data_IF_721202716129
#
_entry.id   IF_721202716129
#
_cell.length_a   1.000
_cell.length_b   1.000
_cell.length_c   1.000
_cell.angle_alpha   90.00
_cell.angle_beta   90.00
_cell.angle_gamma   90.00
#
_symmetry.space_group_name_H-M   'P 1'
#
loop_
_entity.id
_entity.type
_entity.pdbx_description
1 polymer ?
#
# COMPACT_ATOMS: atom_id res chain seq x y z
N UNK A 1 -3.33 -17.01 -6.27
CA UNK A 1 -1.93 -16.98 -5.24
C UNK A 1 -1.42 -18.84 -5.98
N UNK A 2 -0.43 -19.23 -5.47
CA UNK A 2 0.26 -20.66 -5.05
C UNK A 2 -0.47 -21.03 -3.92
N UNK A 3 -0.39 -22.26 -3.64
CA UNK A 3 -0.65 -22.44 -2.27
C UNK A 3 0.01 -22.18 -1.74
N UNK A 4 0.33 -21.88 -0.94
CA UNK A 4 1.64 -21.05 -0.04
C UNK A 4 1.13 -19.76 1.06
N UNK A 5 2.55 -19.85 2.24
CA UNK A 5 2.00 -18.66 3.01
C UNK A 5 1.86 -17.30 2.54
N UNK A 6 1.46 -16.24 3.03
CA UNK A 6 0.68 -14.95 3.27
C UNK A 6 1.86 -14.07 2.59
N UNK A 7 1.73 -13.03 2.04
CA UNK A 7 2.78 -12.18 1.63
C UNK A 7 2.06 -11.14 2.06
N UNK A 8 4.03 -11.16 3.35
CA UNK A 8 3.70 -10.22 4.49
C UNK A 8 4.55 -8.59 3.98
N UNK A 9 5.45 -8.63 2.93
CA UNK A 9 6.07 -7.64 2.36
C UNK A 9 4.85 -6.44 1.47
N UNK A 10 4.79 -5.44 2.56
CA UNK A 10 3.53 -4.43 2.37
C UNK A 10 3.70 -3.05 0.72
N UNK A 11 5.17 -3.58 0.40
CA UNK A 11 5.39 -3.13 -1.09
C UNK A 11 5.02 -4.37 -1.89
N UNK A 12 5.26 -5.33 -1.75
CA UNK A 12 4.53 -6.84 -2.78
C UNK A 12 2.90 -6.32 -2.70
N UNK A 13 2.36 -6.55 -1.60
CA UNK A 13 0.72 -6.26 -1.57
C UNK A 13 0.44 -5.25 -1.90
N UNK A 14 0.81 -4.20 -2.52
CA UNK A 14 1.19 -2.95 -3.15
C UNK A 14 1.16 -3.32 -4.64
N UNK A 15 2.24 -3.87 -4.96
CA UNK A 15 2.40 -4.53 -6.65
C UNK A 15 1.13 -5.05 -7.19
N UNK A 16 0.63 -6.42 -6.05
CA UNK A 16 -0.68 -7.23 -6.53
C UNK A 16 -1.70 -6.79 -6.64
N UNK A 17 -2.12 -6.06 -5.81
CA UNK A 17 -3.30 -4.78 -5.90
C UNK A 17 -3.23 -4.09 -6.84
N UNK A 18 -2.16 -3.70 -7.89
CA UNK A 18 -2.83 -2.79 -9.01
C UNK A 18 -3.52 -3.80 -9.89
N UNK A 19 -4.54 -2.65 -10.53
CA UNK A 19 -5.88 -3.31 -11.21
C UNK A 19 -5.24 -3.24 -12.80
N UNK A 20 -4.24 -4.20 -13.16
CA UNK A 20 -3.44 -4.88 -14.15
C UNK A 20 -3.50 -6.24 -14.83
N UNK A 21 -3.71 -6.31 -16.19
CA UNK A 21 -3.86 -7.01 -16.52
C UNK A 21 -2.72 -7.19 -17.71
N UNK A 22 -1.39 -8.07 -17.14
CA UNK A 22 0.03 -7.78 -17.95
C UNK A 22 0.43 -9.44 -17.11
N UNK A 23 0.21 -10.32 -17.82
CA UNK A 23 1.24 -11.59 -17.55
C UNK A 23 2.39 -11.84 -17.48
N UNK A 24 3.13 -11.00 -18.63
CA UNK A 24 4.75 -10.57 -18.82
C UNK A 24 4.95 -10.12 -17.54
N UNK A 25 4.64 -9.04 -17.13
CA UNK A 25 5.55 -7.75 -15.96
C UNK A 25 5.36 -8.51 -14.73
N UNK A 26 3.78 -9.47 -14.65
CA UNK A 26 3.56 -10.43 -12.98
C UNK A 26 4.66 -11.68 -13.46
N UNK A 27 5.13 -12.50 -14.51
CA UNK A 27 6.38 -12.99 -14.51
C UNK A 27 7.36 -12.27 -14.26
N UNK A 28 7.96 -11.39 -15.06
CA UNK A 28 8.83 -10.87 -13.58
C UNK A 28 9.36 -10.17 -12.41
N UNK A 29 7.73 -9.76 -11.90
CA UNK A 29 7.91 -9.17 -10.54
C UNK A 29 7.90 -10.80 -9.55
N UNK A 30 7.13 -11.90 -10.15
CA UNK A 30 7.31 -12.88 -9.43
C UNK A 30 8.76 -13.49 -8.97
N UNK A 31 9.63 -13.67 -10.36
CA UNK A 31 11.08 -13.84 -10.05
C UNK A 31 11.67 -13.21 -9.50
N UNK A 32 11.50 -11.54 -9.34
CA UNK A 32 11.99 -10.89 -8.35
C UNK A 32 11.89 -11.69 -7.07
N UNK A 33 10.73 -11.55 -6.77
CA UNK A 33 9.96 -11.54 -5.37
C UNK A 33 10.41 -12.88 -5.02
N UNK A 34 10.60 -13.90 -5.48
CA UNK A 34 11.18 -15.21 -5.44
C UNK A 34 13.13 -15.73 -5.00
N UNK A 35 13.60 -14.67 -4.89
CA UNK A 35 14.78 -14.57 -4.62
C UNK A 35 14.66 -14.28 -2.95
N UNK A 36 13.65 -13.80 -2.18
CA UNK A 36 13.52 -13.70 -1.06
C UNK A 36 13.49 -15.13 -0.57
N UNK A 37 12.93 -15.95 -1.48
CA UNK A 37 13.01 -17.05 -0.62
C UNK A 37 13.69 -18.23 -0.23
N UNK A 38 14.84 -17.66 -1.64
CA UNK A 38 16.54 -18.35 -1.54
C UNK A 38 17.46 -17.81 -0.74
N UNK A 39 17.21 -16.22 -0.80
CA UNK A 39 18.30 -15.72 0.14
C UNK A 39 18.84 -16.14 1.37
N UNK A 40 17.68 -16.45 2.23
CA UNK A 40 17.66 -16.51 3.61
C UNK A 40 18.28 -18.06 3.83
N UNK A 41 18.05 -18.40 2.82
CA UNK A 41 18.86 -20.25 2.92
C UNK A 41 20.19 -20.33 2.00
N UNK A 42 21.09 -18.75 1.52
CA UNK A 42 21.97 -18.50 0.61
C UNK A 42 21.85 -19.44 -0.31
N UNK A 43 20.77 -19.99 -1.54
CA UNK A 43 20.48 -20.48 -2.57
C UNK A 43 20.83 -19.84 -3.65
N UNK A 44 22.01 -19.84 -3.87
CA UNK A 44 23.19 -19.34 -5.09
C UNK A 44 22.30 -19.84 -6.24
N UNK A 45 22.30 -20.91 -6.56
CA UNK A 45 21.67 -22.02 -8.06
C UNK A 45 20.39 -20.97 -8.21
N UNK A 46 19.39 -21.21 -7.34
CA UNK A 46 18.29 -20.73 -7.69
C UNK A 46 17.68 -18.99 -8.05
N UNK A 47 19.05 -18.42 -7.40
CA UNK A 47 18.44 -16.76 -7.22
C UNK A 47 19.11 -16.52 -8.53
N UNK A 48 20.47 -17.07 -9.03
CA UNK A 48 21.16 -16.59 -10.28
C UNK A 48 20.05 -17.41 -11.51
N UNK A 49 19.44 -18.35 -11.29
CA UNK A 49 18.15 -18.71 -12.13
C UNK A 49 17.48 -18.08 -12.54
N UNK A 50 16.73 -17.38 -11.26
CA UNK A 50 15.56 -16.16 -11.04
C UNK A 50 15.63 -14.69 -12.03
N UNK A 51 17.02 -14.58 -11.49
CA UNK A 51 17.86 -13.31 -11.86
C UNK A 51 17.54 -13.19 -13.79
N UNK A 52 18.33 -14.35 -13.95
CA UNK A 52 18.72 -15.21 -15.37
C UNK A 52 16.99 -14.92 -16.35
N UNK A 53 16.29 -15.46 -15.41
CA UNK A 53 14.57 -15.26 -16.23
C UNK A 53 14.07 -14.17 -16.24
N UNK A 54 14.46 -13.16 -15.09
CA UNK A 54 14.11 -11.68 -15.32
C UNK A 54 14.53 -10.82 -16.54
N UNK A 55 16.42 -11.25 -16.43
CA UNK A 55 17.23 -10.68 -17.64
C UNK A 55 16.50 -11.28 -19.16
N UNK A 56 15.75 -12.44 -18.89
CA UNK A 56 15.23 -13.13 -20.39
C UNK A 56 14.26 -12.43 -20.95
N UNK A 57 13.25 -11.96 -19.68
CA UNK A 57 12.24 -11.57 -20.00
C UNK A 57 11.73 -9.57 -20.54
N UNK A 58 12.79 -9.14 -19.97
CA UNK A 58 13.34 -7.98 -19.89
C UNK A 58 14.12 -7.59 -21.67
N UNK A 59 14.89 -8.89 -22.16
CA UNK A 59 15.64 -8.61 -23.06
C UNK A 59 14.78 -9.00 -24.05
N UNK A 60 13.82 -10.12 -24.08
CA UNK A 60 13.10 -10.71 -24.93
C UNK A 60 11.46 -10.56 -25.50
N UNK A 61 10.99 -10.03 -23.73
CA UNK A 61 9.28 -9.88 -23.99
C UNK A 61 8.79 -8.09 -23.75
N UNK A 62 10.03 -7.54 -24.13
CA UNK A 62 9.69 -5.54 -23.63
C UNK A 62 8.17 -5.32 -24.57
N UNK A 63 7.81 -6.16 -25.33
CA UNK A 63 6.76 -5.18 -26.04
C UNK A 63 5.95 -5.61 -25.28
N UNK A 64 5.71 -7.11 -24.92
CA UNK A 64 4.34 -7.56 -24.11
C UNK A 64 4.39 -6.31 -23.24
N UNK A 65 5.12 -6.36 -22.13
CA UNK A 65 5.35 -5.34 -21.14
C UNK A 65 4.15 -3.87 -21.58
N UNK A 66 5.18 -3.37 -22.71
CA UNK A 66 4.78 -2.21 -22.91
C UNK A 66 3.01 -2.21 -23.86
N UNK A 67 2.63 -3.27 -23.88
CA UNK A 67 1.17 -3.44 -24.65
C UNK A 67 0.12 -2.79 -23.72
N UNK A 68 0.38 -2.98 -22.35
CA UNK A 68 -0.61 -2.25 -21.67
C UNK A 68 -0.54 -1.06 -21.23
N UNK A 69 0.16 0.01 -21.69
CA UNK A 69 0.56 1.05 -21.29
C UNK A 69 0.14 2.07 -22.53
N UNK A 70 -0.10 3.28 -22.19
CA UNK A 70 -0.68 4.05 -23.16
C UNK A 70 0.32 4.75 -23.50
N UNK A 71 -0.23 5.20 -24.96
CA UNK A 71 0.95 6.26 -25.73
C UNK A 71 1.52 7.21 -24.98
N UNK A 72 0.77 8.17 -24.03
CA UNK A 72 1.18 9.37 -23.47
C UNK A 72 2.31 8.61 -22.48
N UNK A 73 2.39 7.14 -22.01
CA UNK A 73 3.47 7.17 -20.72
C UNK A 73 4.15 5.82 -21.31
N UNK A 74 4.25 5.94 -22.72
CA UNK A 74 5.32 5.16 -23.43
C UNK A 74 6.85 5.31 -23.29
N UNK A 75 7.04 6.63 -23.38
CA UNK A 75 8.26 7.08 -23.54
C UNK A 75 8.85 7.05 -22.04
N UNK A 76 8.23 6.66 -21.25
CA UNK A 76 8.29 6.92 -19.90
C UNK A 76 8.89 5.79 -18.88
N UNK A 77 7.92 4.70 -19.48
CA UNK A 77 7.66 3.84 -19.54
C UNK A 77 8.56 2.71 -20.08
N UNK A 78 9.50 3.50 -20.88
CA UNK A 78 10.90 2.82 -22.09
C UNK A 78 11.77 3.46 -20.97
N UNK A 79 11.39 4.41 -20.26
CA UNK A 79 12.88 4.75 -19.83
C UNK A 79 13.10 3.83 -18.23
N UNK A 80 11.69 3.35 -17.66
CA UNK A 80 11.93 2.90 -16.26
C UNK A 80 12.26 1.28 -16.76
N UNK A 81 11.79 0.90 -17.62
CA UNK A 81 12.67 -0.27 -18.22
C UNK A 81 14.08 -0.07 -18.59
N UNK A 82 14.60 0.63 -18.83
CA UNK A 82 15.78 0.51 -19.20
C UNK A 82 16.40 0.55 -17.72
N UNK A 83 16.04 1.27 -16.83
CA UNK A 83 16.40 1.38 -15.21
C UNK A 83 16.03 -0.15 -14.96
N UNK A 84 15.22 -0.57 -14.97
CA UNK A 84 15.01 -2.03 -14.39
C UNK A 84 16.33 -2.50 -14.96
N UNK A 85 16.44 -2.32 -16.52
CA UNK A 85 17.60 -3.50 -16.83
C UNK A 85 18.74 -3.75 -16.66
N UNK A 86 19.26 -2.06 -16.33
CA UNK A 86 20.41 -1.59 -15.43
C UNK A 86 20.58 -2.47 -14.39
N UNK A 87 19.14 -2.33 -13.04
CA UNK A 87 19.16 -2.78 -12.22
C UNK A 87 19.39 -4.29 -12.05
N UNK A 88 18.88 -5.47 -13.13
CA UNK A 88 18.98 -6.47 -13.25
C UNK A 88 20.10 -7.00 -13.36
N UNK A 89 21.02 -6.04 -14.34
CA UNK A 89 22.79 -6.29 -14.60
C UNK A 89 23.52 -6.41 -13.68
N UNK A 90 22.84 -5.18 -12.73
CA UNK A 90 23.72 -5.03 -11.38
C UNK A 90 23.46 -5.91 -10.24
N UNK A 91 22.27 -6.69 -10.46
CA UNK A 91 21.91 -7.63 -9.46
C UNK A 91 22.49 -8.99 -9.72
N UNK A 92 22.85 -9.24 -11.02
CA UNK A 92 23.65 -10.67 -11.40
C UNK A 92 24.64 -10.63 -11.22
N UNK A 93 25.23 -9.30 -10.99
CA UNK A 93 27.06 -9.45 -11.10
C UNK A 93 26.82 -9.41 -9.05
N UNK A 94 25.94 -8.88 -8.72
CA UNK A 94 26.07 -9.47 -7.25
C UNK A 94 25.65 -10.63 -6.57
N UNK A 95 24.60 -11.39 -7.70
CA UNK A 95 24.76 -12.75 -7.21
C UNK A 95 25.59 -13.51 -7.70
N UNK A 96 26.65 -13.20 -8.54
CA UNK A 96 27.89 -13.81 -8.99
C UNK A 96 28.75 -13.55 -8.03
N UNK A 97 29.37 -12.16 -7.66
CA UNK A 97 29.75 -11.96 -6.12
C UNK A 97 29.15 -13.26 -4.96
N UNK A 98 28.32 -13.53 -5.06
CA UNK A 98 27.45 -13.79 -3.61
C UNK A 98 27.55 -12.71 -2.71
N UNK A 99 26.99 -11.69 -2.60
CA UNK A 99 27.09 -10.48 -1.99
C UNK A 99 25.55 -10.38 -1.68
N UNK A 100 25.37 -11.12 -0.41
CA UNK A 100 24.15 -11.25 0.11
C UNK A 100 23.48 -9.47 0.11
N UNK A 101 24.38 -8.91 0.86
CA UNK A 101 23.56 -7.42 1.34
C UNK A 101 23.40 -6.50 0.06
N UNK A 102 24.47 -6.76 -0.69
CA UNK A 102 23.86 -5.80 -2.46
C UNK A 102 22.70 -6.58 -3.18
N UNK A 103 22.33 -7.48 -2.82
CA UNK A 103 21.53 -8.24 -3.90
C UNK A 103 20.25 -8.04 -3.47
N UNK A 104 19.92 -8.01 -1.28
CA UNK A 104 18.98 -7.65 -1.16
C UNK A 104 18.67 -5.68 -1.47
N UNK A 105 19.29 -5.21 -1.31
CA UNK A 105 19.62 -3.67 -1.75
C UNK A 105 18.93 -3.57 -3.45
N UNK A 106 19.81 -4.08 -4.37
CA UNK A 106 19.44 -3.99 -5.89
C UNK A 106 18.30 -4.63 -6.31
N UNK A 107 17.67 -5.85 -5.20
CA UNK A 107 16.30 -6.66 -5.98
C UNK A 107 15.47 -5.91 -5.09
N UNK A 108 15.65 -4.87 -4.02
CA UNK A 108 14.30 -3.47 -3.05
C UNK A 108 13.95 -2.59 -4.72
N UNK A 109 15.19 -2.32 -4.97
CA UNK A 109 15.43 -1.44 -5.49
C UNK A 109 14.64 -1.49 -6.88
N UNK A 110 15.14 -2.59 -7.97
CA UNK A 110 14.77 -3.34 -9.24
C UNK A 110 13.05 -3.23 -8.80
N UNK A 111 12.44 -3.73 -7.61
CA UNK A 111 10.93 -4.45 -7.35
C UNK A 111 9.80 -2.72 -6.84
N UNK A 112 10.92 -1.78 -6.45
CA UNK A 112 10.20 -0.65 -6.80
C UNK A 112 9.92 0.33 -8.05
N UNK A 113 10.95 0.06 -9.07
CA UNK A 113 11.07 0.46 -10.38
C UNK A 113 9.68 -0.52 -11.21
N UNK A 114 9.63 -1.65 -10.99
CA UNK A 114 8.91 -2.75 -11.22
C UNK A 114 7.30 -2.16 -10.68
N UNK A 115 6.92 -1.80 -9.84
CA UNK A 115 6.04 -0.90 -9.12
C UNK A 115 5.75 0.24 -9.95
N UNK A 116 6.59 1.06 -9.85
CA UNK A 116 6.33 2.34 -10.57
C UNK A 116 6.14 1.97 -12.34
N UNK A 117 6.53 1.14 -13.00
CA UNK A 117 6.38 0.33 -14.37
C UNK A 117 4.58 -0.40 -14.63
N UNK A 118 4.54 -0.86 -13.43
CA UNK A 118 3.06 -1.48 -13.54
C UNK A 118 1.89 -0.58 -12.70
N UNK A 119 2.26 0.60 -12.28
CA UNK A 119 1.16 2.16 -11.83
C UNK A 119 1.07 2.20 -13.46
N UNK A 120 1.99 2.79 -14.10
CA UNK A 120 1.88 3.22 -15.61
C UNK A 120 1.25 2.38 -16.59
N UNK A 121 0.88 1.23 -16.12
CA UNK A 121 -0.42 0.50 -16.91
C UNK A 121 -1.51 0.23 -16.31
N UNK A 122 -1.84 0.93 -15.55
CA UNK A 122 -3.57 1.64 -14.78
C UNK A 122 -3.52 3.25 -15.85
N UNK A 123 -3.99 2.64 -16.69
CA UNK A 123 -4.69 3.79 -18.18
C UNK A 123 -5.72 4.93 -17.23
N UNK A 124 -6.49 4.02 -16.43
CA UNK A 124 -7.89 5.20 -15.84
C UNK A 124 -7.69 4.57 -14.66
N UNK A 125 -8.65 5.70 -13.72
CA UNK A 125 -9.52 5.24 -12.28
C UNK A 125 -10.29 3.89 -12.93
N UNK A 126 -10.09 2.88 -11.82
CA UNK A 126 -10.83 1.67 -12.37
C UNK A 126 -12.15 1.48 -12.35
N UNK A 127 -12.80 2.26 -11.38
CA UNK A 127 -14.44 2.30 -11.56
C UNK A 127 -14.69 3.97 -10.71
N UNK A 128 -16.28 4.58 -10.70
CA UNK A 128 -16.47 5.28 -10.60
C UNK A 128 -16.91 5.38 -8.45
N UNK A 129 -16.54 6.33 -7.86
CA UNK A 129 -16.77 6.61 -6.44
C UNK A 129 -18.56 6.75 -6.38
N UNK A 130 -19.62 6.04 -5.53
CA UNK A 130 -21.05 6.53 -5.77
C UNK A 130 -21.32 8.17 -5.37
N UNK A 131 -21.99 8.36 -5.72
CA UNK A 131 -22.49 9.74 -6.12
C UNK A 131 -22.38 10.48 -4.47
N UNK A 132 -23.36 9.69 -3.85
CA UNK A 132 -23.49 10.18 -2.40
C UNK A 132 -22.14 10.51 -1.44
N UNK A 133 -21.13 9.97 -2.20
CA UNK A 133 -19.37 10.31 -1.34
C UNK A 133 -18.80 11.69 -2.41
N UNK A 134 -19.69 11.91 -3.16
CA UNK A 134 -18.93 13.22 -4.28
C UNK A 134 -18.27 14.56 -3.30
N UNK A 135 -18.85 14.54 -2.16
CA UNK A 135 -18.44 15.63 -0.86
C UNK A 135 -17.42 15.35 -0.06
N UNK A 136 -16.89 14.16 -0.43
CA UNK A 136 -16.15 13.67 0.56
C UNK A 136 -14.45 13.40 -0.81
N UNK A 137 -13.46 14.09 -0.06
CA UNK A 137 -11.72 13.99 -1.07
C UNK A 137 -11.82 12.30 -1.19
N UNK A 138 -10.91 12.08 -2.50
CA UNK A 138 -11.19 11.01 -2.98
C UNK A 138 -9.69 10.94 -3.70
N UNK A 139 -8.95 10.26 -3.11
CA UNK A 139 -7.64 9.41 -3.82
C UNK A 139 -7.61 8.98 -5.22
N UNK A 140 -7.44 9.12 -6.14
CA UNK A 140 -7.53 8.39 -7.39
C UNK A 140 -6.47 7.94 -7.85
N UNK A 141 -6.01 7.32 -7.46
CA UNK A 141 -4.21 6.50 -7.69
C UNK A 141 -3.80 6.27 -6.23
N UNK A 142 -2.65 6.18 -6.57
CA UNK A 142 -1.75 6.25 -5.04
C UNK A 142 -0.95 7.77 -4.52
N UNK A 143 -0.55 7.85 -3.35
CA UNK A 143 0.55 8.55 -2.80
C UNK A 143 1.20 8.23 -2.17
N UNK A 144 2.50 8.53 -1.81
CA UNK A 144 3.54 8.61 -0.83
C UNK A 144 3.51 9.45 -0.22
N UNK A 145 3.55 8.91 1.25
CA UNK A 145 3.56 10.16 2.33
C UNK A 145 4.73 9.48 3.40
N UNK A 146 5.43 10.59 3.52
CA UNK A 146 6.46 10.75 4.78
C UNK A 146 6.27 11.40 5.67
N UNK A 147 6.43 10.29 6.44
CA UNK A 147 6.22 10.52 8.02
C UNK A 147 7.12 10.55 9.44
N UNK A 148 7.56 11.97 9.69
CA UNK A 148 8.60 11.86 10.22
C UNK A 148 8.48 11.57 12.06
N UNK A 149 8.97 10.95 12.93
CA UNK A 149 8.12 10.80 14.05
C UNK A 149 9.36 10.87 15.39
N UNK A 150 9.09 10.74 16.56
CA UNK A 150 9.94 11.06 17.33
C UNK A 150 11.30 9.69 17.18
N UNK A 151 11.41 8.94 16.79
CA UNK A 151 11.81 7.40 16.43
C UNK A 151 12.90 7.71 15.22
N UNK A 152 12.32 8.74 14.17
CA UNK A 152 12.84 8.73 12.82
C UNK A 152 11.68 8.93 11.81
N UNK A 153 12.14 8.49 10.82
CA UNK A 153 11.21 8.40 9.40
C UNK A 153 10.48 6.92 9.27
N UNK A 154 9.39 7.11 8.61
CA UNK A 154 8.49 6.01 7.88
C UNK A 154 7.79 6.95 6.51
N UNK A 155 7.90 5.77 5.63
CA UNK A 155 7.59 6.14 4.42
C UNK A 155 5.83 4.89 3.67
N UNK A 156 4.71 5.77 4.14
CA UNK A 156 3.62 5.11 3.68
C UNK A 156 3.45 5.30 2.20
N UNK A 157 3.06 4.39 1.54
CA UNK A 157 2.32 4.05 0.02
C UNK A 157 0.31 3.87 0.62
N UNK A 158 -0.18 4.67 -0.38
CA UNK A 158 -1.84 4.67 -0.20
C UNK A 158 -2.17 4.34 -1.42
N UNK A 159 -3.15 3.48 -1.40
CA UNK A 159 -3.67 2.59 -2.16
C UNK A 159 -5.62 3.53 -2.74
N UNK A 160 -5.01 4.34 -3.50
CA UNK A 160 -6.37 5.31 -3.61
C UNK A 160 -7.43 3.93 -4.48
N UNK A 161 -7.28 2.84 -5.25
CA UNK A 161 -7.11 2.06 -5.82
C UNK A 161 -7.93 1.32 -5.79
N UNK A 162 -7.56 0.60 -4.23
CA UNK A 162 -8.71 0.03 -3.63
C UNK A 162 -9.57 0.69 -2.26
N UNK A 163 -8.91 1.66 -1.78
CA UNK A 163 -10.07 2.39 -1.14
C UNK A 163 -9.73 4.22 -0.87
N UNK A 164 -10.27 4.60 -2.51
CA UNK A 164 -10.25 5.92 -2.44
C UNK A 164 -10.74 6.92 -1.43
N UNK A 165 -11.96 6.89 -0.65
CA UNK A 165 -12.87 7.49 0.14
C UNK A 165 -11.50 7.55 1.26
N UNK A 166 -11.38 6.19 1.93
CA UNK A 166 -10.45 6.59 3.14
C UNK A 166 -8.75 6.91 3.17
N UNK A 167 -8.29 6.32 1.85
CA UNK A 167 -6.93 6.85 1.15
C UNK A 167 -6.90 8.57 0.91
N UNK A 168 -8.02 9.12 0.40
CA UNK A 168 -8.60 10.49 -0.22
C UNK A 168 -8.49 11.48 1.08
N UNK A 169 -9.46 10.73 2.09
CA UNK A 169 -9.32 11.64 3.84
C UNK A 169 -8.39 11.66 3.88
N UNK A 170 -7.23 10.81 3.99
CA UNK A 170 -6.06 10.62 5.28
C UNK A 170 -4.97 11.54 3.78
N UNK A 171 -4.46 11.64 3.00
CA UNK A 171 -4.03 12.68 2.34
C UNK A 171 -4.37 13.86 2.16
N UNK A 172 -5.64 14.34 2.52
CA UNK A 172 -6.56 15.62 2.53
C UNK A 172 -5.98 16.00 3.97
N UNK A 173 -5.90 14.93 4.74
CA UNK A 173 -5.76 15.94 6.38
C UNK A 173 -4.14 15.78 6.34
N UNK A 174 -3.58 15.15 5.74
CA UNK A 174 -1.83 15.26 5.77
C UNK A 174 -1.49 16.41 5.11
N UNK A 175 -1.80 16.93 3.68
CA UNK A 175 -1.92 18.17 3.03
C UNK A 175 -2.38 19.45 4.05
N UNK A 176 -3.23 19.34 5.32
CA UNK A 176 -3.38 20.14 5.85
C UNK A 176 -2.89 20.28 7.39
N UNK A 177 -2.07 19.02 7.36
CA UNK A 177 -0.83 19.37 8.29
C UNK A 177 -1.83 18.72 9.65
N UNK A 178 -3.46 17.89 9.86
CA UNK A 178 -3.98 17.78 10.74
C UNK A 178 -3.19 16.74 11.51
N UNK A 179 -2.07 16.08 11.38
CA UNK A 179 -1.47 14.70 12.03
C UNK A 179 -0.66 15.51 12.75
N UNK A 180 0.08 16.52 12.23
CA UNK A 180 1.72 17.23 13.47
C UNK A 180 1.17 17.12 14.54
N UNK A 181 2.07 16.73 15.27
CA UNK A 181 2.28 17.06 16.47
C UNK A 181 1.38 15.68 17.42
N UNK A 182 0.69 15.01 16.40
CA UNK A 182 -0.31 14.11 17.49
C UNK A 182 0.42 12.84 18.23
N UNK A 183 -0.02 12.76 19.27
CA UNK A 183 0.96 11.64 19.82
C UNK A 183 0.11 10.09 19.45
N UNK A 184 0.96 9.03 19.52
CA UNK A 184 -0.01 7.89 19.51
C UNK A 184 -0.02 7.20 20.92
N UNK A 185 -1.88 6.74 20.24
CA UNK A 185 -2.57 5.73 21.73
C UNK A 185 -2.10 4.25 21.19
N UNK A 186 -2.31 3.82 22.35
CA UNK A 186 -2.36 2.12 22.46
C UNK A 186 -3.58 1.59 22.66
N UNK A 187 -4.02 0.60 22.00
CA UNK A 187 -5.19 -0.09 22.26
C UNK A 187 -4.65 -1.23 23.16
N UNK A 188 -5.32 -1.43 24.64
CA UNK A 188 -5.29 -2.49 25.36
C UNK A 188 -4.71 -4.27 24.64
N UNK A 189 -4.86 -4.21 23.59
CA UNK A 189 -4.24 -5.77 23.25
C UNK A 189 -3.27 -4.84 21.76
N UNK A 190 -1.68 -6.06 22.31
CA UNK A 190 -1.22 -5.23 21.73
C UNK A 190 -0.31 -5.58 20.31
N UNK A 191 -1.89 -5.83 19.12
CA UNK A 191 -1.38 -5.74 18.34
C UNK A 191 -1.34 -4.73 17.24
N UNK A 192 -2.36 -3.39 17.53
CA UNK A 192 -2.17 -1.85 16.84
C UNK A 192 -1.25 -0.79 17.57
N UNK A 193 -1.06 0.26 16.79
CA UNK A 193 -0.99 1.39 17.20
C UNK A 193 -1.40 2.70 16.64
N UNK A 194 -2.01 3.26 17.44
CA UNK A 194 -3.16 3.85 16.38
C UNK A 194 -2.63 5.50 16.86
N UNK A 195 -2.79 6.59 16.20
CA UNK A 195 -2.78 7.75 15.87
C UNK A 195 -4.30 8.34 15.60
N UNK A 196 -4.27 10.18 15.11
CA UNK A 196 -4.78 10.75 14.49
C UNK A 196 -6.24 11.28 15.23
N UNK A 197 -6.13 10.78 16.70
CA UNK A 197 -7.19 11.16 17.70
C UNK A 197 -6.57 13.00 17.95
N UNK A 198 -7.73 13.60 17.66
CA UNK A 198 -7.72 15.21 17.46
C UNK A 198 -7.11 15.67 19.14
N UNK A 199 -6.71 16.92 18.75
CA UNK A 199 -6.36 17.61 19.98
C UNK A 199 -7.90 18.27 20.52
N UNK A 200 -8.50 17.62 21.45
CA UNK A 200 -9.51 18.29 22.01
C UNK A 200 -10.82 17.32 22.60
N UNK A 201 -12.24 18.63 22.31
CA UNK A 201 -13.47 17.58 22.89
C UNK A 201 -13.67 16.55 22.10
N UNK A 202 -13.13 16.81 20.79
CA UNK A 202 -13.69 16.34 18.70
C UNK A 202 -13.07 14.94 19.25
N UNK A 203 -13.55 13.96 18.51
CA UNK A 203 -13.61 12.48 18.36
C UNK A 203 -13.36 11.87 16.99
N UNK A 204 -13.11 12.86 16.24
CA UNK A 204 -12.74 12.87 14.72
C UNK A 204 -12.37 14.38 14.01
N UNK A 205 -12.19 14.42 12.82
CA UNK A 205 -12.45 15.61 11.95
C UNK A 205 -13.29 17.08 11.55
N UNK A 206 -13.26 17.68 12.68
CA UNK A 206 -14.47 18.83 11.94
C UNK A 206 -13.47 19.52 11.03
N UNK A 207 -14.08 19.68 9.89
CA UNK A 207 -14.01 20.57 8.89
C UNK A 207 -14.20 22.13 8.80
N UNK A 208 -12.71 22.65 8.65
CA UNK A 208 -12.73 24.15 9.20
C UNK A 208 -13.54 25.07 8.76
N UNK A 209 -13.68 25.00 7.18
CA UNK A 209 -14.55 25.79 6.30
C UNK A 209 -15.80 25.26 6.32
N UNK A 210 -16.41 24.62 6.79
CA UNK A 210 -17.67 23.85 6.97
C UNK A 210 -18.45 23.76 8.65
N UNK A 211 -17.54 23.97 9.31
CA UNK A 211 -17.40 23.58 10.63
C UNK A 211 -18.69 22.27 11.11
N UNK A 212 -18.39 21.07 10.08
CA UNK A 212 -19.22 20.02 10.33
C UNK A 212 -17.89 19.06 10.54
N UNK A 213 -18.48 17.87 11.32
CA UNK A 213 -17.68 16.57 11.11
C UNK A 213 -17.79 15.61 9.61
N UNK A 214 -16.74 14.79 9.85
CA UNK A 214 -16.34 14.79 8.39
C UNK A 214 -16.30 13.17 8.84
N UNK A 215 -16.93 11.98 8.16
CA UNK A 215 -16.68 10.60 8.41
C UNK A 215 -16.57 9.88 7.02
N UNK A 216 -16.21 9.19 6.83
CA UNK A 216 -15.96 8.39 5.66
C UNK A 216 -16.63 6.94 6.09
N UNK A 217 -16.68 6.23 4.69
CA UNK A 217 -17.52 5.10 5.01
C UNK A 217 -16.46 3.61 5.32
N UNK A 218 -16.70 2.51 5.72
CA UNK A 218 -16.02 2.01 5.52
C UNK A 218 -15.92 1.34 4.17
N UNK A 219 -14.83 0.94 3.64
CA UNK A 219 -14.74 0.55 2.04
C UNK A 219 -13.98 -0.47 1.94
N UNK A 220 -14.19 -1.49 1.26
CA UNK A 220 -13.33 -3.02 1.55
C UNK A 220 -13.49 -3.16 0.08
N UNK A 221 -12.44 -3.17 -1.12
CA UNK A 221 -12.22 -4.18 -2.36
C UNK A 221 -12.01 -5.87 -1.88
N UNK A 222 -12.91 -6.56 -2.83
CA UNK A 222 -12.78 -7.92 -2.38
C UNK A 222 -12.08 -8.06 -3.74
N UNK A 223 -11.14 -9.21 -3.97
CA UNK A 223 -10.41 -10.16 -5.06
C UNK A 223 -11.56 -10.10 -6.14
N UNK A 224 -11.95 -9.60 -7.51
CA UNK A 224 -12.22 -10.03 -8.21
C UNK A 224 -13.74 -8.86 -8.02
N UNK A 225 -13.94 -8.52 -7.72
CA UNK A 225 -14.92 -7.46 -7.98
C UNK A 225 -14.71 -6.28 -8.46
N UNK A 226 -15.59 -5.60 -8.96
CA UNK A 226 -15.14 -4.24 -10.39
C UNK A 226 -14.94 -3.15 -9.11
N UNK A 227 -15.53 -3.09 -7.84
CA UNK A 227 -15.73 -1.96 -6.95
C UNK A 227 -15.40 -2.37 -5.47
N UNK A 228 -15.35 -1.40 -4.29
CA UNK A 228 -15.34 -1.51 -3.42
C UNK A 228 -16.85 -1.45 -3.05
N UNK A 229 -17.07 -2.25 -1.89
CA UNK A 229 -18.08 -2.29 -1.17
C UNK A 229 -17.86 -1.53 0.07
N UNK A 230 -19.23 -0.72 0.30
CA UNK A 230 -19.31 0.05 1.03
C UNK A 230 -20.41 0.52 2.02
N UNK A 231 -20.08 1.07 3.21
CA UNK A 231 -20.56 0.78 4.61
C UNK A 231 -21.23 -0.34 5.45
N UNK A 232 -20.74 -1.52 5.28
CA UNK A 232 -20.64 -2.78 5.56
C UNK A 232 -19.45 -3.81 5.42
N UNK A 233 -19.38 -4.17 6.55
CA UNK A 233 -18.70 -5.48 6.81
C UNK A 233 -18.61 -6.61 6.05
N UNK A 234 -17.59 -7.59 5.87
CA UNK A 234 -18.03 -8.43 4.77
C UNK A 234 -18.63 -9.53 5.41
N UNK A 235 -18.10 -9.34 6.77
CA UNK A 235 -19.23 -10.48 7.59
C UNK A 235 -20.43 -10.24 7.29
N UNK A 236 -20.96 -9.00 7.46
CA UNK A 236 -22.49 -8.43 7.53
C UNK A 236 -22.97 -8.98 6.18
N UNK A 237 -21.93 -8.58 5.18
CA UNK A 237 -22.65 -8.76 3.67
C UNK A 237 -22.10 -10.44 3.57
N UNK A 238 -22.61 -11.19 4.25
CA UNK A 238 -22.19 -12.56 4.42
C UNK A 238 -20.97 -13.34 3.54
N UNK A 239 -20.08 -12.56 3.58
CA UNK A 239 -18.69 -12.79 2.28
C UNK A 239 -17.56 -12.63 3.39
N UNK A 240 -17.70 -12.97 4.65
CA UNK A 240 -16.36 -13.54 5.34
C UNK A 240 -15.23 -14.44 5.13
N UNK A 241 -15.67 -15.22 3.97
CA UNK A 241 -14.41 -15.93 3.45
C UNK A 241 -13.68 -15.13 1.85
N UNK A 242 -14.11 -14.42 1.39
CA UNK A 242 -13.81 -13.50 0.44
C UNK A 242 -12.71 -12.56 1.07
N UNK A 243 -11.41 -12.28 -0.13
CA UNK A 243 -10.04 -11.91 0.62
C UNK A 243 -10.36 -10.32 -0.10
N UNK A 244 -9.87 -9.44 0.62
CA UNK A 244 -9.73 -7.88 0.37
C UNK A 244 -8.32 -8.10 -0.66
N UNK A 245 -8.67 -7.11 -1.35
CA UNK A 245 -7.36 -6.72 -2.37
C UNK A 245 -6.37 -6.17 -1.31
N UNK A 246 -6.52 -5.21 -0.12
CA UNK A 246 -5.45 -4.95 0.38
C UNK A 246 -5.63 -6.00 1.89
N UNK A 247 -4.76 -7.13 2.33
CA UNK A 247 -5.20 -7.72 3.68
C UNK A 247 -4.39 -6.85 4.48
N UNK A 248 -4.33 -7.20 5.61
CA UNK A 248 -3.77 -7.55 6.83
C UNK A 248 -2.65 -8.90 7.27
N UNK A 249 -1.70 -8.65 6.01
CA UNK A 249 -0.80 -9.84 5.84
C UNK A 249 0.69 -9.59 6.25
N UNK A 250 0.54 -7.67 6.19
CA UNK A 250 1.96 -7.14 6.78
C UNK A 250 2.21 -6.30 7.86
N UNK A 251 3.72 -6.52 8.47
CA UNK A 251 3.49 -5.20 9.52
C UNK A 251 3.61 -4.04 9.24
N UNK A 252 2.90 -3.07 9.81
CA UNK A 252 2.74 -1.85 9.01
C UNK A 252 1.80 -1.50 8.68
N UNK A 253 0.80 -2.71 7.96
CA UNK A 253 -0.40 -2.21 7.34
C UNK A 253 -1.32 -1.14 7.85
N UNK A 254 -1.70 -0.03 7.18
CA UNK A 254 -2.46 0.71 7.46
C UNK A 254 -4.08 0.76 7.70
N UNK A 255 -4.77 1.01 8.56
CA UNK A 255 -6.04 1.13 8.28
C UNK A 255 -7.28 1.65 9.35
N UNK A 256 -7.67 2.49 8.85
CA UNK A 256 -9.00 3.59 9.32
C UNK A 256 -9.56 3.08 10.57
N UNK A 257 -9.68 3.64 11.85
CA UNK A 257 -9.87 3.45 12.82
C UNK A 257 -11.48 3.79 13.20
N UNK A 258 -12.59 2.69 13.64
CA UNK A 258 -14.04 3.20 13.38
C UNK A 258 -14.28 2.42 14.80
N UNK A 259 -15.48 3.15 15.00
CA UNK A 259 -16.70 2.35 16.04
C UNK A 259 -16.68 0.63 15.52
N UNK A 260 -17.00 0.04 16.45
CA UNK A 260 -17.37 -1.43 15.73
C UNK A 260 -18.55 -1.81 15.47
N UNK A 261 -19.44 -1.08 15.80
CA UNK A 261 -21.11 -1.29 15.59
C UNK A 261 -21.62 -0.04 14.22
N UNK A 262 -20.74 0.72 13.99
CA UNK A 262 -21.27 1.54 12.55
C UNK A 262 -20.15 1.82 11.69
N UNK A 263 -20.43 1.04 10.84
CA UNK A 263 -19.40 0.90 9.45
C UNK A 263 -18.61 2.41 9.15
N UNK A 264 -19.48 2.98 8.91
CA UNK A 264 -19.45 4.68 8.31
C UNK A 264 -18.91 5.84 9.47
N UNK A 265 -18.51 5.26 10.73
CA UNK A 265 -17.70 6.40 11.66
C UNK A 265 -16.36 6.36 11.26
N UNK A 266 -15.69 6.17 10.25
CA UNK A 266 -14.35 6.45 9.72
C UNK A 266 -14.15 8.08 9.86
N UNK A 267 -13.15 8.58 10.45
CA UNK A 267 -12.55 10.20 10.49
C UNK A 267 -11.04 9.86 10.38
N UNK A 268 -10.24 10.79 11.45
CA UNK A 268 -9.43 10.81 10.90
C UNK A 268 -8.32 10.42 12.02
N UNK A 269 -8.89 9.28 12.68
CA UNK A 269 -7.94 8.25 13.44
C UNK A 269 -7.36 7.24 12.85
N UNK A 270 -6.24 6.65 12.60
CA UNK A 270 -5.93 5.44 11.87
C UNK A 270 -4.76 4.55 12.66
N UNK A 271 -4.67 3.06 12.20
CA UNK A 271 -3.23 2.44 13.00
C UNK A 271 -2.74 1.41 11.95
N UNK A 272 -1.31 1.45 12.67
CA UNK A 272 -0.60 0.21 12.39
C UNK A 272 -0.53 -0.73 13.12
N UNK A 273 -1.23 -1.86 12.09
CA UNK A 273 -1.12 -3.30 12.31
C UNK A 273 0.88 -3.76 12.38
N UNK A 274 0.96 -4.50 13.97
CA UNK A 274 2.29 -4.44 14.40
C UNK A 274 2.43 -6.22 14.82
N UNK A 275 1.21 -6.80 14.46
CA UNK A 275 1.59 -8.23 14.31
C UNK A 275 2.04 -8.69 13.08
N UNK A 276 3.18 -9.80 13.08
CA UNK A 276 3.60 -10.37 11.78
C UNK A 276 3.10 -11.63 11.71
N UNK A 277 1.97 -11.80 10.94
CA UNK A 277 1.09 -13.35 11.03
C UNK A 277 2.16 -14.43 10.32
N UNK A 278 3.13 -14.82 11.05
CA UNK A 278 4.04 -16.01 10.41
C UNK A 278 3.05 -17.53 10.60
N UNK A 279 1.69 -17.36 11.34
CA UNK A 279 1.11 -18.62 11.74
C UNK A 279 -0.18 -17.96 10.90
N UNK A 280 -0.76 -17.18 10.50
CA UNK A 280 -2.49 -17.19 10.21
C UNK A 280 -2.29 -17.29 8.45
N UNK A 281 -2.62 -18.44 8.12
CA UNK A 281 -3.21 -18.42 6.74
C UNK A 281 -3.67 -17.21 5.95
N UNK A 282 -3.06 -16.96 4.97
CA UNK A 282 -3.54 -16.10 3.94
C UNK A 282 -5.27 -16.07 3.47
N UNK A 283 -5.99 -14.72 4.14
CA UNK A 283 -7.38 -14.76 4.48
C UNK A 283 -8.15 -14.96 5.75
N UNK A 284 -7.17 -15.49 6.68
CA UNK A 284 -7.65 -15.86 8.01
C UNK A 284 -7.41 -14.83 9.04
N UNK A 285 -7.10 -13.21 8.48
CA UNK A 285 -6.81 -12.61 9.75
C UNK A 285 -8.57 -11.91 10.14
N UNK A 286 -8.36 -11.73 11.64
CA UNK A 286 -9.87 -11.49 11.79
C UNK A 286 -10.23 -9.78 11.76
N UNK A 287 -9.45 -8.93 11.75
CA UNK A 287 -9.36 -7.87 10.62
C UNK A 287 -9.84 -7.79 9.40
N UNK A 288 -9.67 -8.51 8.44
CA UNK A 288 -10.40 -8.42 7.04
C UNK A 288 -11.42 -8.17 7.09
N UNK A 289 -12.33 -7.52 6.41
CA UNK A 289 -12.77 -6.81 6.21
C UNK A 289 -13.97 -6.36 7.10
N UNK A 290 -13.54 -6.10 8.15
CA UNK A 290 -13.92 -5.39 9.13
C UNK A 290 -13.22 -4.12 9.04
N UNK A 291 -12.13 -3.94 8.65
CA UNK A 291 -11.52 -2.29 8.60
C UNK A 291 -10.72 -1.86 7.25
N UNK A 292 -10.94 -0.54 6.67
CA UNK A 292 -10.88 0.02 5.38
C UNK A 292 -9.23 -0.07 5.86
N UNK A 293 -8.42 -0.86 5.35
CA UNK A 293 -6.99 -1.07 4.80
C UNK A 293 -6.88 0.09 3.87
N UNK A 294 -5.87 0.64 3.89
CA UNK A 294 -5.72 1.96 2.97
C UNK A 294 -4.33 2.18 2.70
N UNK A 295 -3.46 1.09 2.80
CA UNK A 295 -1.75 1.46 2.74
C UNK A 295 -0.85 0.73 3.57
N UNK A 296 0.29 0.73 2.99
CA UNK A 296 1.53 0.14 3.74
C UNK A 296 2.66 1.21 4.28
N UNK A 297 3.58 0.26 5.38
CA UNK A 297 4.29 1.01 5.26
C UNK A 297 5.80 0.09 4.30
N UNK A 298 6.65 0.86 3.56
CA UNK A 298 7.20 0.72 3.12
C UNK A 298 8.32 0.99 3.23
N UNK A 299 8.95 1.97 3.89
CA UNK A 299 10.41 1.95 4.23
C UNK A 299 10.39 2.16 6.00
N UNK A 300 11.33 2.04 7.10
CA UNK A 300 11.06 2.36 8.47
C UNK A 300 10.65 1.51 9.21
N UNK A 301 10.52 0.10 8.57
CA UNK A 301 10.21 -1.28 9.71
C UNK A 301 10.53 -0.67 10.93
N UNK A 302 11.99 -0.77 10.95
CA UNK A 302 13.04 -0.75 12.04
C UNK A 302 12.67 0.43 12.82
N UNK A 303 11.72 1.84 12.61
CA UNK A 303 11.33 2.96 13.29
C UNK A 303 10.13 2.84 13.58
N UNK A 304 9.01 2.29 12.92
CA UNK A 304 7.56 1.81 13.85
C UNK A 304 7.85 0.73 14.59
N UNK A 305 8.71 -0.49 14.89
CA UNK A 305 9.22 -1.31 15.70
C UNK A 305 9.10 -0.44 16.97
N UNK A 306 10.27 0.68 17.20
CA UNK A 306 10.28 1.52 17.95
C UNK A 306 9.14 2.51 18.65
N UNK A 307 8.42 2.55 18.06
CA UNK A 307 6.91 3.75 18.77
C UNK A 307 6.59 2.91 19.07
N UNK A 308 6.06 3.66 20.39
CA UNK A 308 5.35 3.23 21.61
C UNK A 308 3.95 3.94 21.93
N UNK A 309 3.07 3.49 22.57
CA UNK A 309 2.20 5.35 23.05
C UNK A 309 2.95 6.26 23.78
N UNK A 310 2.09 7.30 23.23
CA UNK A 310 2.81 8.45 23.79
C UNK A 310 3.78 9.35 22.92
N UNK A 311 4.83 8.06 22.53
CA UNK A 311 5.72 9.36 20.90
C UNK A 311 4.93 9.68 20.04
N UNK A 312 5.49 10.75 19.12
CA UNK A 312 4.30 11.53 18.38
C UNK A 312 4.71 11.34 17.09
N UNK A 313 3.85 11.75 15.88
CA UNK A 313 4.19 12.46 14.20
C UNK A 313 4.92 13.86 14.86
N UNK A 314 6.05 13.96 14.12
CA UNK A 314 6.34 15.44 14.19
C UNK A 314 5.68 16.21 12.93
N UNK A 315 5.79 15.29 12.09
CA UNK A 315 5.57 15.75 11.00
C UNK A 315 4.59 14.80 9.65
N UNK A 316 3.65 14.89 9.21
CA UNK A 316 3.35 14.09 7.88
C UNK A 316 3.54 15.26 6.70
N UNK A 317 3.95 14.46 5.30
CA UNK A 317 3.85 15.16 3.92
C UNK A 317 3.71 14.43 3.19
N UNK A 318 2.87 14.45 1.97
CA UNK A 318 2.64 13.66 0.57
C UNK A 318 3.71 14.27 -0.25
N UNK A 319 4.61 12.84 -0.67
CA UNK A 319 5.86 13.49 -0.93
C UNK A 319 5.81 13.21 -2.77
N UNK A 320 4.78 12.06 -3.17
CA UNK A 320 4.25 11.58 -4.68
C UNK A 320 2.79 11.64 -4.71
N UNK A 321 2.05 11.97 -5.71
CA UNK A 321 0.88 11.57 -6.02
C UNK A 321 -0.16 12.13 -5.52
N UNK A 322 0.28 13.65 -4.88
CA UNK A 322 -0.71 14.58 -4.55
C UNK A 322 -1.99 15.34 -6.02
N UNK A 323 -1.02 14.66 -6.90
CA UNK A 323 -2.15 15.48 -8.06
C UNK A 323 -2.95 14.51 -8.56
N UNK A 324 -3.08 12.76 -7.71
CA UNK A 324 -4.41 12.10 -7.30
C UNK A 324 -5.35 12.62 -6.82
N UNK A 325 -5.03 13.36 -5.84
CA UNK A 325 -6.33 14.19 -4.87
C UNK A 325 -7.38 14.84 -5.22
N UNK A 326 -8.52 14.44 -5.71
CA UNK A 326 -9.73 15.25 -6.03
C UNK A 326 -10.11 15.43 -4.62
N UNK A 327 -10.45 16.74 -4.33
CA UNK A 327 -11.56 17.57 -3.59
C UNK A 327 -12.60 17.63 -4.15
N UNK A 328 -13.61 18.06 -2.81
CA UNK A 328 -14.58 18.10 -3.32
C UNK A 328 -14.72 19.69 -3.68
N UNK A 329 -15.50 20.20 -4.34
CA UNK A 329 -15.70 21.54 -5.10
C UNK A 329 -16.26 22.48 -4.00
N UNK A 330 -15.74 23.52 -3.71
CA UNK A 330 -16.61 24.00 -1.97
C UNK A 330 -17.68 24.45 -3.01
N UNK A 331 -19.10 24.28 -2.25
CA UNK A 331 -20.40 24.37 -2.47
C UNK A 331 -21.04 25.77 -2.52
#
# INVERSE_FOLDING_TARGET
>A
MPAGNAITDGAALLRYALPIDNQTVRELQNGLEDISNHIRAKRWGPISSDVSKASRILNLRKSEILKSITDTQQAKAEGLLAQIEAGVSQLQNAVEAKDREKVIELKRDVLAQVGELEELMVAKFPFEVPSKYANLPQLQGRATVSVETEKGQITLIVDGYSAPLTAGNFVDLVDRGFYDGLPFIRSEESYVLQTGDPAGPEVGFIDSATNKYRNVPLEVLVRGDKEPTYGITLEDAGRYRDLPVLPFSAFGTVAMAREEAEPDSGSSQFFFFLFEPELTPAGLNLLDGRYAVFGYVTEGKEVLEQLKQGDKIVSAKVIKGDENLIRPQAA
#
